data_IF_117586383509
#
_entry.id   IF_117586383509
#
_cell.length_a   1.000
_cell.length_b   1.000
_cell.length_c   1.000
_cell.angle_alpha   90.00
_cell.angle_beta   90.00
_cell.angle_gamma   90.00
#
_symmetry.space_group_name_H-M   'P 1'
#
loop_
_entity.id
_entity.type
_entity.pdbx_description
1 polymer ?
#
# COMPACT_ATOMS: atom_id res chain seq x y z
N UNK A 1 -21.50 11.95 -22.58
CA UNK A 1 -21.50 11.47 -20.96
C UNK A 1 -20.10 11.19 -20.33
N UNK A 2 -19.33 11.76 -19.38
CA UNK A 2 -17.86 11.43 -19.46
C UNK A 2 -17.81 9.97 -18.77
N UNK A 3 -16.94 9.07 -19.81
CA UNK A 3 -16.44 7.82 -18.81
C UNK A 3 -16.13 8.16 -17.18
N UNK A 4 -16.62 7.31 -16.13
CA UNK A 4 -16.06 6.76 -15.01
C UNK A 4 -14.63 6.16 -15.00
N UNK A 5 -13.69 6.95 -14.61
CA UNK A 5 -11.96 6.42 -14.19
C UNK A 5 -12.43 5.65 -13.23
N UNK A 6 -12.09 4.35 -13.94
CA UNK A 6 -11.38 3.12 -12.96
C UNK A 6 -9.79 2.76 -13.04
N UNK A 7 -9.51 1.96 -11.48
CA UNK A 7 -8.08 1.80 -11.57
C UNK A 7 -7.94 0.29 -10.57
N UNK A 8 -6.69 0.20 -11.22
CA UNK A 8 -6.41 -1.27 -11.00
C UNK A 8 -6.58 -1.24 -9.08
N UNK A 9 -6.46 -1.76 -8.36
CA UNK A 9 -6.39 -1.86 -6.73
C UNK A 9 -5.28 -2.54 -6.34
N UNK A 10 -4.66 -3.51 -7.16
CA UNK A 10 -3.70 -4.21 -6.69
C UNK A 10 -2.70 -4.58 -8.01
N UNK A 11 -1.17 -4.99 -7.44
CA UNK A 11 -0.58 -5.24 -8.40
C UNK A 11 0.66 -6.50 -8.09
N UNK A 12 0.73 -6.87 -9.50
CA UNK A 12 1.28 -8.03 -9.15
C UNK A 12 2.54 -8.56 -8.88
N UNK A 13 3.19 -9.42 -8.19
CA UNK A 13 4.81 -9.89 -8.00
C UNK A 13 5.73 -9.36 -9.20
N UNK A 14 6.44 -8.88 -9.27
CA UNK A 14 7.36 -8.92 -10.49
C UNK A 14 7.75 -10.52 -10.57
N UNK A 15 8.53 -11.29 -9.70
CA UNK A 15 8.59 -12.81 -9.88
C UNK A 15 7.52 -13.69 -9.09
N UNK A 16 7.01 -14.07 -10.51
CA UNK A 16 5.75 -14.95 -9.66
C UNK A 16 6.42 -15.90 -9.35
N UNK A 17 7.90 -16.97 -9.39
CA UNK A 17 8.15 -18.29 -8.60
C UNK A 17 9.18 -17.82 -7.59
N UNK A 18 8.71 -17.00 -6.78
CA UNK A 18 9.81 -16.88 -5.77
C UNK A 18 9.51 -17.99 -4.51
N UNK A 19 10.29 -18.83 -4.41
CA UNK A 19 9.93 -19.62 -2.78
C UNK A 19 9.44 -18.60 -1.64
N UNK A 20 10.32 -18.11 -1.50
CA UNK A 20 10.51 -16.80 -0.01
C UNK A 20 9.40 -16.52 -0.01
N UNK A 21 8.63 -15.76 -1.17
CA UNK A 21 7.65 -15.02 -1.31
C UNK A 21 6.32 -15.90 -1.08
N UNK A 22 6.42 -16.95 -1.79
CA UNK A 22 4.98 -18.38 -2.01
C UNK A 22 5.19 -18.23 -0.58
N UNK A 23 5.87 -18.96 0.15
CA UNK A 23 5.89 -19.85 1.59
C UNK A 23 5.12 -18.42 2.80
N UNK A 24 5.59 -17.25 2.57
CA UNK A 24 5.39 -15.77 3.30
C UNK A 24 3.16 -15.29 3.34
N UNK A 25 3.24 -15.54 1.65
CA UNK A 25 1.76 -15.22 1.39
C UNK A 25 1.02 -16.40 2.03
N UNK A 26 1.50 -18.15 2.08
CA UNK A 26 0.76 -18.62 2.33
C UNK A 26 0.42 -18.84 4.08
N UNK A 27 1.48 -18.75 4.74
CA UNK A 27 1.55 -18.19 6.24
C UNK A 27 0.30 -17.26 6.67
N UNK A 28 0.53 -16.10 5.81
CA UNK A 28 0.02 -14.99 6.17
C UNK A 28 -1.53 -15.48 5.60
N UNK A 29 -2.01 -16.25 4.50
CA UNK A 29 -3.41 -16.64 4.45
C UNK A 29 -3.88 -17.40 4.92
N UNK A 30 -2.97 -18.22 5.39
CA UNK A 30 -3.79 -19.45 6.76
C UNK A 30 -3.87 -18.43 8.00
N UNK A 31 -2.99 -17.56 8.71
CA UNK A 31 -3.28 -16.54 9.98
C UNK A 31 -4.54 -15.77 9.98
N UNK A 32 -4.76 -15.60 8.45
CA UNK A 32 -5.93 -14.45 8.87
C UNK A 32 -7.13 -15.10 7.72
N UNK A 33 -7.21 -16.55 7.66
CA UNK A 33 -8.32 -16.77 6.74
C UNK A 33 -8.41 -16.71 5.49
N UNK A 34 -7.50 -15.81 4.50
CA UNK A 34 -7.72 -15.24 2.94
C UNK A 34 -8.24 -16.22 2.27
N UNK A 35 -9.06 -15.66 0.97
CA UNK A 35 -9.84 -16.55 0.19
C UNK A 35 -8.50 -16.87 -0.96
N UNK A 36 -7.69 -15.83 -1.63
CA UNK A 36 -6.99 -15.30 -2.52
C UNK A 36 -5.69 -14.38 -2.22
N UNK A 37 -4.89 -14.76 -2.83
CA UNK A 37 -3.51 -13.97 -3.29
C UNK A 37 -3.76 -12.65 -3.64
N UNK A 38 -4.75 -12.47 -4.22
CA UNK A 38 -5.18 -10.89 -4.69
C UNK A 38 -5.76 -10.33 -3.23
N UNK A 39 -6.00 -10.32 -2.26
CA UNK A 39 -6.43 -9.58 -0.88
C UNK A 39 -5.02 -9.63 -0.40
N UNK A 40 -4.18 -10.07 -0.65
CA UNK A 40 -2.37 -10.01 0.13
C UNK A 40 -2.03 -8.79 -0.81
N UNK A 41 -2.36 -9.05 -2.27
CA UNK A 41 -1.49 -7.88 -3.22
C UNK A 41 -2.23 -6.47 -3.29
N UNK A 42 -3.76 -6.78 -2.73
CA UNK A 42 -3.96 -4.93 -2.42
C UNK A 42 -3.78 -4.36 -1.36
N UNK A 43 -3.64 -5.19 -0.11
CA UNK A 43 -2.96 -4.49 1.25
C UNK A 43 -1.39 -4.28 0.77
N UNK A 44 -1.02 -5.28 -0.01
CA UNK A 44 0.68 -4.57 -0.41
C UNK A 44 0.88 -3.52 -1.04
N UNK A 45 -0.41 -3.26 -1.97
CA UNK A 45 -0.64 -2.29 -2.61
C UNK A 45 -0.98 -0.86 -1.87
N UNK A 46 -1.92 -0.65 -1.35
CA UNK A 46 -2.00 -0.05 -0.16
C UNK A 46 -1.04 0.77 0.78
N UNK A 47 -0.64 -0.36 1.26
CA UNK A 47 0.89 0.16 1.93
C UNK A 47 2.06 0.41 1.37
N UNK A 48 1.95 0.42 0.35
CA UNK A 48 2.83 0.66 -0.95
C UNK A 48 2.74 1.93 -1.36
N UNK A 49 1.34 2.68 -1.19
CA UNK A 49 1.71 3.76 -1.83
C UNK A 49 1.48 4.82 -0.16
N UNK A 50 1.38 4.35 0.49
CA UNK A 50 1.47 4.72 2.15
C UNK A 50 2.74 4.80 2.60
N UNK A 51 3.48 4.18 2.20
CA UNK A 51 5.15 4.39 2.97
C UNK A 51 5.92 5.27 1.34
N UNK A 52 5.02 5.02 0.08
CA UNK A 52 5.88 6.44 -0.73
C UNK A 52 5.33 7.47 -0.53
N UNK A 53 3.95 8.26 -0.30
CA UNK A 53 3.66 9.23 0.14
C UNK A 53 4.60 9.81 1.27
N UNK A 54 4.74 8.78 2.55
CA UNK A 54 5.53 9.38 3.64
C UNK A 54 7.01 9.38 3.52
N UNK A 55 7.71 8.73 2.63
CA UNK A 55 9.16 8.85 2.27
C UNK A 55 9.10 10.18 1.25
N UNK A 56 8.35 10.30 0.20
CA UNK A 56 8.18 12.21 -0.23
C UNK A 56 8.38 13.01 0.72
N UNK A 57 7.18 13.17 1.77
CA UNK A 57 6.86 14.18 2.66
C UNK A 57 8.58 14.26 3.79
N UNK A 58 9.05 12.54 4.00
CA UNK A 58 9.95 13.34 4.95
C UNK A 58 11.54 13.42 4.20
N UNK A 59 11.52 13.71 2.99
CA UNK A 59 12.29 14.08 2.35
C UNK A 59 12.14 15.68 2.51
N UNK A 60 11.48 16.48 2.03
CA UNK A 60 11.09 18.12 2.66
C UNK A 60 11.86 18.51 4.02
N UNK A 61 11.91 19.72 4.43
CA UNK A 61 12.06 20.49 5.13
C UNK A 61 10.83 20.24 6.21
N UNK A 62 11.35 20.49 7.44
CA UNK A 62 10.01 20.06 8.64
C UNK A 62 9.31 20.59 8.39
N UNK A 63 9.39 22.36 7.83
CA UNK A 63 8.65 23.52 7.99
C UNK A 63 8.28 23.58 6.58
N UNK A 64 8.14 22.69 5.64
CA UNK A 64 7.53 22.78 4.34
C UNK A 64 6.20 22.56 5.17
N UNK A 65 5.31 23.59 3.96
CA UNK A 65 3.52 23.49 4.24
C UNK A 65 3.10 22.45 3.68
N UNK A 66 3.51 21.61 2.58
CA UNK A 66 3.08 20.35 2.08
C UNK A 66 3.51 19.21 3.01
N UNK A 67 4.40 19.03 3.57
CA UNK A 67 4.89 18.58 5.00
C UNK A 67 3.84 18.43 6.03
N UNK A 68 4.05 19.55 6.34
CA UNK A 68 2.84 19.61 7.86
C UNK A 68 1.39 19.67 7.17
N UNK A 69 1.03 19.83 6.02
CA UNK A 69 -0.36 19.55 5.34
C UNK A 69 -0.67 18.18 5.38
N UNK A 70 0.11 17.60 4.48
CA UNK A 70 -0.17 16.53 4.14
C UNK A 70 0.23 14.94 4.99
N UNK A 71 1.42 15.58 5.63
CA UNK A 71 1.66 14.43 6.72
C UNK A 71 0.87 14.13 7.71
N UNK A 72 0.21 15.49 8.46
CA UNK A 72 -0.96 15.48 9.52
C UNK A 72 -1.82 14.72 9.18
N UNK A 73 -2.45 14.54 7.58
CA UNK A 73 -3.41 14.13 6.57
C UNK A 73 -3.43 12.72 6.93
N UNK A 74 -1.66 11.98 6.34
CA UNK A 74 -1.39 10.43 6.28
C UNK A 74 -1.58 10.04 7.82
N UNK A 75 -1.06 10.60 8.74
CA UNK A 75 -1.19 9.97 10.09
C UNK A 75 -2.90 10.12 10.61
N UNK A 76 -3.59 10.86 10.18
CA UNK A 76 -4.92 11.10 10.91
C UNK A 76 -5.37 10.02 10.31
N UNK A 77 -5.31 9.46 9.10
CA UNK A 77 -5.61 8.29 8.31
C UNK A 77 -5.80 7.23 8.95
N UNK A 78 -4.29 6.86 9.53
CA UNK A 78 -3.70 5.88 9.96
C UNK A 78 -3.83 5.22 11.69
N UNK A 79 -4.43 6.66 12.22
CA UNK A 79 -4.51 6.80 14.21
C UNK A 79 -6.30 6.44 13.57
N UNK A 80 -7.25 6.53 13.01
CA UNK A 80 -8.41 6.50 13.17
C UNK A 80 -8.91 5.43 12.94
#
# INVERSE_FOLDING_TARGET
>A
MVARNQSKTFKVPSRPYDKTRLDQELVLAGTYGLKNKREIWRVSLVLGKIRKAARNLLMLDEKDPKRVFEGNALIRRLIR
#
